data_IF_500559433567
#
_entry.id   IF_500559433567
#
_cell.length_a   1.000
_cell.length_b   1.000
_cell.length_c   1.000
_cell.angle_alpha   90.00
_cell.angle_beta   90.00
_cell.angle_gamma   90.00
#
_symmetry.space_group_name_H-M   'P 1'
#
loop_
_entity.id
_entity.type
_entity.pdbx_description
1 polymer ?
#
# COMPACT_ATOMS: atom_id res chain seq x y z
N UNK A 1 -10.23 11.74 -2.87
CA UNK A 1 -9.25 10.86 -3.45
C UNK A 1 -8.10 10.36 -1.93
N UNK A 2 -7.15 9.21 -2.65
CA UNK A 2 -6.83 8.58 -1.60
C UNK A 2 -4.97 8.62 -1.81
N UNK A 3 -4.36 8.64 -0.94
CA UNK A 3 -2.56 8.77 -0.86
C UNK A 3 -2.14 8.57 -2.30
N UNK A 4 -2.55 7.15 -1.96
CA UNK A 4 -2.07 5.96 -3.04
C UNK A 4 -2.24 6.68 -5.04
N UNK A 5 -3.27 7.42 -5.10
CA UNK A 5 -4.06 7.64 -5.99
C UNK A 5 -2.98 8.12 -6.98
N UNK A 6 -2.74 7.75 -8.12
CA UNK A 6 -1.95 8.31 -9.21
C UNK A 6 -2.40 9.22 -9.92
N UNK A 7 -1.89 9.90 -10.58
CA UNK A 7 -2.02 11.25 -10.91
C UNK A 7 -0.80 11.31 -12.25
N UNK A 8 -1.59 11.50 -13.56
CA UNK A 8 -1.04 11.58 -14.80
C UNK A 8 -1.50 13.38 -15.57
N UNK A 9 -0.56 13.91 -15.99
CA UNK A 9 -0.86 15.16 -16.91
C UNK A 9 -1.42 14.29 -18.34
N UNK A 10 -2.76 14.90 -19.15
CA UNK A 10 -3.21 14.38 -19.86
C UNK A 10 -2.37 14.65 -20.93
N UNK A 11 -1.96 16.18 -20.91
CA UNK A 11 -0.99 16.87 -22.02
C UNK A 11 -0.31 17.92 -20.81
N UNK A 12 0.88 17.50 -22.02
CA UNK A 12 2.01 18.95 -21.05
C UNK A 12 1.91 19.97 -22.04
N UNK A 13 0.63 20.69 -21.53
CA UNK A 13 0.20 21.75 -22.42
C UNK A 13 0.60 23.27 -21.13
N UNK A 14 0.32 24.37 -21.87
CA UNK A 14 0.75 25.52 -20.59
C UNK A 14 -0.31 25.19 -19.76
N UNK A 15 -0.26 26.05 -18.63
CA UNK A 15 -1.09 26.06 -17.24
C UNK A 15 -2.11 26.78 -17.62
N UNK A 16 -3.76 26.38 -17.09
CA UNK A 16 -4.62 27.06 -17.33
C UNK A 16 -4.92 28.15 -16.94
N UNK A 17 -3.77 28.63 -15.66
CA UNK A 17 -3.77 30.00 -14.66
C UNK A 17 -5.09 29.65 -13.37
N UNK A 18 -5.25 30.18 -12.62
CA UNK A 18 -6.86 30.06 -11.62
C UNK A 18 -6.55 29.88 -10.24
N UNK A 19 -4.99 28.44 -10.18
CA UNK A 19 -4.87 27.93 -8.90
C UNK A 19 -3.92 28.52 -8.02
N UNK A 20 -3.60 30.15 -8.08
CA UNK A 20 -2.26 30.62 -7.58
C UNK A 20 -0.94 29.43 -7.86
N UNK A 21 0.14 30.15 -7.30
CA UNK A 21 1.61 29.88 -7.36
C UNK A 21 1.34 28.55 -6.89
N UNK A 22 1.33 28.13 -5.71
CA UNK A 22 1.23 26.43 -5.69
C UNK A 22 0.59 25.87 -7.08
N UNK A 23 -0.87 26.32 -6.92
CA UNK A 23 -1.18 25.21 -8.35
C UNK A 23 -0.59 25.18 -9.42
N UNK A 24 0.51 26.09 -9.53
CA UNK A 24 1.25 26.27 -11.00
C UNK A 24 2.42 25.39 -10.67
N UNK A 25 3.20 25.62 -9.15
CA UNK A 25 4.10 24.18 -8.73
C UNK A 25 3.27 22.88 -8.98
N UNK A 26 2.36 22.97 -8.44
CA UNK A 26 1.76 20.96 -8.78
C UNK A 26 1.19 20.86 -10.15
N UNK A 27 1.53 21.29 -11.21
CA UNK A 27 1.32 21.59 -12.81
C UNK A 27 2.70 21.19 -13.00
N UNK A 28 3.26 22.22 -12.74
CA UNK A 28 4.77 21.74 -13.82
C UNK A 28 5.44 20.08 -12.84
N UNK A 29 5.28 19.68 -11.55
CA UNK A 29 5.40 19.39 -10.93
C UNK A 29 5.09 17.89 -11.89
N UNK A 30 3.21 17.85 -12.46
CA UNK A 30 3.24 16.91 -12.89
C UNK A 30 3.48 16.72 -14.55
N UNK A 31 3.76 18.02 -15.21
CA UNK A 31 3.66 17.78 -16.09
C UNK A 31 5.36 17.56 -16.79
N UNK A 32 6.47 17.50 -15.59
CA UNK A 32 7.38 17.14 -15.84
C UNK A 32 7.96 15.57 -15.67
N UNK A 33 6.60 14.97 -14.70
CA UNK A 33 7.22 13.87 -14.50
C UNK A 33 7.52 12.87 -15.41
N UNK A 34 8.27 11.88 -15.46
CA UNK A 34 8.23 10.96 -16.65
C UNK A 34 7.06 9.98 -16.83
N UNK A 35 6.25 9.78 -15.81
CA UNK A 35 5.16 8.90 -15.57
C UNK A 35 4.25 9.34 -14.79
N UNK A 36 3.20 8.31 -14.30
CA UNK A 36 2.31 8.50 -13.11
C UNK A 36 2.85 8.76 -12.08
N UNK A 37 2.16 9.92 -11.07
CA UNK A 37 3.05 9.93 -9.74
C UNK A 37 1.85 9.66 -8.63
N UNK A 38 1.60 9.23 -7.07
CA UNK A 38 0.90 9.33 -6.76
C UNK A 38 0.99 10.95 -5.85
N UNK A 39 -0.43 11.03 -5.23
CA UNK A 39 -0.33 11.69 -4.92
C UNK A 39 0.37 12.28 -3.20
N UNK A 40 0.45 11.32 -2.46
CA UNK A 40 1.89 11.58 -1.59
C UNK A 40 3.11 12.00 -1.99
N UNK A 41 3.59 11.21 -3.20
CA UNK A 41 4.87 11.44 -3.94
C UNK A 41 5.03 13.29 -4.20
N UNK A 42 3.68 13.88 -4.44
CA UNK A 42 3.38 15.08 -5.14
C UNK A 42 3.29 15.73 -4.19
N UNK A 43 2.73 15.37 -2.87
CA UNK A 43 2.91 16.27 -1.30
C UNK A 43 4.43 16.58 -1.06
N UNK A 44 5.23 15.10 -0.81
CA UNK A 44 6.39 15.24 -0.54
C UNK A 44 7.31 16.09 -1.38
N UNK A 45 7.03 16.26 -2.74
CA UNK A 45 7.84 16.84 -3.74
C UNK A 45 8.26 18.62 -3.60
N UNK A 46 6.35 18.47 -3.02
CA UNK A 46 6.36 20.28 -2.91
C UNK A 46 5.93 20.41 -1.46
N UNK A 47 6.47 19.52 -0.80
CA UNK A 47 6.69 20.03 1.01
C UNK A 47 5.30 21.08 1.44
N UNK A 48 3.78 20.16 0.85
CA UNK A 48 2.63 20.24 1.00
C UNK A 48 2.22 18.90 2.09
N UNK A 49 1.09 19.64 2.78
CA UNK A 49 0.01 18.60 3.31
C UNK A 49 -0.69 17.66 2.07
N UNK A 50 -0.47 16.44 2.51
CA UNK A 50 -1.75 15.61 1.35
C UNK A 50 -2.85 16.06 0.87
N UNK A 51 -3.85 16.52 2.22
CA UNK A 51 -5.05 17.38 1.68
C UNK A 51 -4.96 18.45 0.94
N UNK A 52 -3.79 19.35 0.82
CA UNK A 52 -4.07 20.30 -0.21
C UNK A 52 -3.81 19.73 -1.59
N UNK A 53 -2.46 18.97 -1.33
CA UNK A 53 -2.63 18.48 -2.76
C UNK A 53 -3.67 17.39 -3.78
N UNK A 54 -4.65 17.13 -2.77
CA UNK A 54 -6.11 16.24 -2.65
C UNK A 54 -6.65 17.47 -3.72
N UNK A 55 -7.02 18.66 -2.45
CA UNK A 55 -7.32 19.31 -3.26
C UNK A 55 -7.30 20.38 -4.94
N UNK A 56 -6.14 20.71 -4.84
CA UNK A 56 -5.53 20.89 -5.99
C UNK A 56 -5.33 20.24 -7.41
N UNK A 57 -4.88 18.74 -6.99
CA UNK A 57 -5.24 17.77 -7.68
C UNK A 57 -6.90 17.73 -8.40
N UNK A 58 -8.35 17.88 -7.18
CA UNK A 58 -9.27 17.61 -7.52
C UNK A 58 -10.07 18.76 -8.64
N UNK A 59 -9.68 19.92 -8.65
CA UNK A 59 -9.23 21.64 -9.75
C UNK A 59 -9.13 20.96 -10.77
N UNK A 60 -7.72 20.38 -10.85
CA UNK A 60 -7.56 19.71 -12.31
C UNK A 60 -7.70 19.02 -12.91
N UNK A 61 -8.48 17.75 -11.90
CA UNK A 61 -9.65 16.70 -12.83
C UNK A 61 -10.75 17.59 -13.00
N UNK A 62 -11.31 18.20 -12.53
CA UNK A 62 -12.37 18.73 -12.80
C UNK A 62 -11.97 19.76 -13.71
N UNK A 63 -11.10 20.43 -14.33
CA UNK A 63 -10.41 21.34 -15.51
C UNK A 63 -10.07 20.43 -16.57
N UNK A 64 -10.11 18.86 -16.23
CA UNK A 64 -9.94 17.46 -17.28
C UNK A 64 -8.19 17.67 -18.24
N UNK A 65 -7.29 18.23 -16.67
CA UNK A 65 -6.09 18.53 -17.11
C UNK A 65 -5.44 17.45 -16.91
N UNK A 66 -5.45 16.26 -15.65
CA UNK A 66 -5.26 15.22 -15.36
C UNK A 66 -6.14 13.94 -15.32
N UNK A 67 -5.46 13.18 -15.15
CA UNK A 67 -5.66 11.34 -15.26
C UNK A 67 -5.53 11.15 -13.90
N UNK A 68 -6.26 10.40 -13.35
CA UNK A 68 -6.12 9.89 -11.77
C UNK A 68 -6.85 8.65 -12.36
N UNK A 69 -6.04 7.41 -11.15
CA UNK A 69 -6.67 6.14 -10.77
C UNK A 69 -7.81 5.72 -10.03
N UNK A 70 -8.62 4.61 -10.38
CA UNK A 70 -9.34 4.69 -9.50
C UNK A 70 -8.80 4.29 -8.00
N UNK A 71 -9.21 4.59 -6.95
CA UNK A 71 -9.30 4.40 -5.24
C UNK A 71 -8.78 3.26 -5.40
N UNK A 72 -10.19 2.37 -5.65
CA UNK A 72 -9.58 0.43 -5.23
C UNK A 72 -10.25 -0.54 -6.60
N UNK A 73 -9.36 -0.04 -6.90
CA UNK A 73 -9.55 -1.32 -8.65
C UNK A 73 -10.15 -2.37 -8.64
N UNK A 74 -11.20 -2.72 -9.82
CA UNK A 74 -12.03 -3.65 -9.94
C UNK A 74 -10.91 -4.46 -10.09
N UNK A 75 -11.89 -6.25 -9.87
CA UNK A 75 -11.21 -7.45 -10.49
C UNK A 75 -10.46 -7.36 -11.76
N UNK A 76 -11.04 -7.22 -12.70
CA UNK A 76 -10.66 -6.79 -13.86
C UNK A 76 -9.05 -6.09 -13.97
N UNK A 77 -8.88 -5.07 -13.50
CA UNK A 77 -7.57 -5.08 -13.14
C UNK A 77 -6.50 -5.51 -12.29
N UNK A 78 -6.85 -6.31 -11.02
CA UNK A 78 -6.63 -7.21 -10.12
C UNK A 78 -6.01 -8.22 -11.68
N UNK A 79 -6.73 -8.82 -12.22
CA UNK A 79 -6.31 -9.95 -13.56
C UNK A 79 -5.16 -9.30 -13.89
N UNK A 80 -5.62 -7.87 -14.41
CA UNK A 80 -4.04 -7.68 -15.59
C UNK A 80 -2.92 -7.65 -14.40
N UNK A 81 -3.02 -6.74 -13.22
CA UNK A 81 -1.70 -6.72 -12.75
C UNK A 81 -1.44 -8.08 -12.35
N UNK A 82 -2.04 -8.85 -12.58
CA UNK A 82 -1.24 -10.49 -12.40
C UNK A 82 -1.16 -10.92 -13.78
N UNK A 83 -1.18 -10.42 -15.04
CA UNK A 83 -0.82 -10.74 -16.17
C UNK A 83 -1.68 -12.26 -16.12
N UNK A 84 -2.81 -12.42 -15.50
CA UNK A 84 -3.98 -13.50 -15.87
C UNK A 84 -5.17 -12.70 -17.04
N UNK A 85 -5.37 -11.41 -17.42
CA UNK A 85 -5.86 -10.90 -18.79
C UNK A 85 -5.37 -9.99 -19.52
N UNK A 86 -5.07 -10.14 -20.46
CA UNK A 86 -4.65 -8.90 -21.58
C UNK A 86 -5.42 -7.81 -22.25
N UNK A 87 -5.19 -6.54 -21.63
CA UNK A 87 -6.10 -5.53 -22.06
C UNK A 87 -5.66 -4.21 -21.55
N UNK A 88 -5.25 -3.28 -22.37
CA UNK A 88 -4.94 -1.47 -21.94
C UNK A 88 -5.80 -1.40 -20.87
N UNK A 89 -5.33 -2.22 -19.44
CA UNK A 89 -6.12 -1.15 -18.42
C UNK A 89 -5.81 0.39 -18.75
N UNK A 90 -6.74 1.46 -18.33
CA UNK A 90 -5.95 2.97 -18.80
C UNK A 90 -4.82 3.25 -17.26
N UNK A 91 -4.88 4.46 -16.63
CA UNK A 91 -4.23 4.88 -15.57
C UNK A 91 -4.75 3.97 -14.23
N UNK A 92 -3.56 3.05 -13.89
CA UNK A 92 -4.20 1.60 -12.71
C UNK A 92 -3.43 1.59 -11.72
N UNK A 93 -3.51 1.53 -10.76
CA UNK A 93 -2.71 1.68 -8.94
C UNK A 93 -3.39 0.49 -8.61
N UNK A 94 -2.76 -0.64 -8.20
CA UNK A 94 -3.39 -1.60 -7.05
C UNK A 94 -2.43 -0.92 -5.82
N UNK A 95 -3.21 -0.69 -4.43
CA UNK A 95 -2.88 -0.83 -3.07
C UNK A 95 -2.75 -1.82 -2.35
N UNK A 96 -1.20 -2.89 -1.79
CA UNK A 96 -1.33 -2.97 -0.60
C UNK A 96 -0.40 -2.71 0.19
N UNK A 97 -1.76 -3.05 1.57
CA UNK A 97 -1.08 -2.33 3.02
C UNK A 97 -0.36 -3.54 3.84
N UNK A 98 0.92 -3.17 4.05
CA UNK A 98 2.08 -4.03 4.63
C UNK A 98 1.87 -3.95 6.69
N UNK A 99 1.54 -4.62 6.79
CA UNK A 99 1.10 -5.26 8.79
C UNK A 99 2.06 -6.00 9.22
N UNK A 100 2.02 -6.12 10.62
CA UNK A 100 2.66 -7.32 11.04
C UNK A 100 3.19 -6.67 12.57
N UNK A 101 3.83 -7.79 13.21
CA UNK A 101 4.25 -7.33 14.43
C UNK A 101 5.30 -6.47 14.70
N UNK A 102 6.22 -6.45 15.66
CA UNK A 102 7.72 -5.73 15.26
C UNK A 102 8.62 -6.92 15.06
N UNK A 103 9.53 -6.08 13.84
CA UNK A 103 10.52 -6.91 13.62
C UNK A 103 9.97 -7.70 12.60
N UNK A 104 8.84 -8.01 12.53
CA UNK A 104 8.29 -9.28 11.52
C UNK A 104 8.77 -9.09 9.75
N UNK A 105 9.85 -8.04 9.78
CA UNK A 105 10.26 -7.72 8.58
C UNK A 105 9.30 -6.66 7.53
N UNK A 106 8.27 -6.00 7.68
CA UNK A 106 7.89 -4.71 7.01
C UNK A 106 8.59 -4.03 6.23
N UNK A 107 8.99 -3.27 7.09
CA UNK A 107 10.08 -2.05 6.34
C UNK A 107 11.03 -2.86 5.55
N UNK A 108 11.48 -4.10 5.69
CA UNK A 108 12.42 -4.75 4.84
C UNK A 108 11.84 -5.36 3.86
N UNK A 109 10.87 -6.00 4.12
CA UNK A 109 9.93 -6.45 2.56
C UNK A 109 9.46 -4.65 1.72
N UNK A 110 8.92 -4.10 2.35
CA UNK A 110 8.79 -2.53 1.43
C UNK A 110 9.55 -2.31 0.80
N UNK A 111 10.86 -2.02 1.37
CA UNK A 111 12.37 -1.75 0.22
C UNK A 111 13.12 -2.43 -0.13
N UNK A 112 13.07 -3.80 -0.27
CA UNK A 112 13.01 -5.21 -0.90
C UNK A 112 12.46 -5.12 -2.47
N UNK A 113 10.79 -5.22 -2.01
CA UNK A 113 9.92 -5.32 -3.13
C UNK A 113 9.96 -3.88 -4.32
N UNK A 114 10.41 -2.54 -3.46
CA UNK A 114 10.00 -1.40 -4.08
C UNK A 114 10.98 -1.07 -5.15
N UNK A 115 10.85 -0.14 -5.95
CA UNK A 115 11.90 -0.36 -7.42
C UNK A 115 12.21 1.43 -7.35
N UNK A 116 11.62 1.85 -6.34
CA UNK A 116 12.06 3.33 -6.17
C UNK A 116 12.54 3.52 -4.73
N UNK A 117 13.44 4.32 -4.05
CA UNK A 117 13.68 4.02 -2.70
C UNK A 117 12.18 4.51 -1.50
N UNK A 118 11.96 3.61 -0.82
CA UNK A 118 10.65 4.18 -0.29
C UNK A 118 10.35 5.32 0.15
N UNK A 119 9.43 5.95 0.06
CA UNK A 119 9.52 7.30 0.99
C UNK A 119 8.87 7.13 2.38
N UNK A 120 9.64 7.51 3.70
CA UNK A 120 9.32 7.37 5.27
C UNK A 120 8.86 8.81 5.09
N UNK A 121 7.58 8.80 6.16
CA UNK A 121 7.33 10.32 6.56
C UNK A 121 6.88 9.66 8.15
N UNK A 122 7.72 10.19 9.52
CA UNK A 122 7.45 10.33 10.62
C UNK A 122 6.61 11.39 11.12
N UNK A 123 5.56 10.89 11.82
CA UNK A 123 4.92 12.11 12.95
C UNK A 123 4.80 11.92 14.26
N UNK A 124 4.61 12.45 15.02
CA UNK A 124 4.46 12.74 16.44
C UNK A 124 2.74 12.58 16.41
N UNK A 125 2.46 11.54 17.42
CA UNK A 125 1.04 11.18 17.35
C UNK A 125 0.70 11.17 19.18
N UNK A 126 -0.28 12.29 19.57
CA UNK A 126 -0.91 12.07 20.95
C UNK A 126 -1.26 10.50 21.18
N UNK A 127 -1.08 10.22 22.36
CA UNK A 127 -1.41 8.50 22.61
C UNK A 127 -2.06 8.81 23.72
N UNK A 128 -3.09 7.59 24.47
CA UNK A 128 -3.57 7.57 25.59
C UNK A 128 -3.18 8.11 27.20
N UNK A 129 -3.40 8.45 27.53
CA UNK A 129 -2.22 9.05 29.17
C UNK A 129 -1.46 10.09 28.31
N UNK A 130 -1.69 10.84 27.48
CA UNK A 130 -0.78 12.17 27.96
C UNK A 130 0.97 11.60 26.79
N UNK A 131 0.72 10.56 26.55
CA UNK A 131 2.15 9.80 25.82
C UNK A 131 2.22 10.67 24.22
N UNK A 132 3.96 10.73 23.81
CA UNK A 132 3.73 10.77 22.53
C UNK A 132 3.98 9.55 21.62
N UNK A 133 3.50 8.99 20.62
CA UNK A 133 4.14 7.99 19.71
C UNK A 133 4.68 8.74 18.79
N UNK A 134 5.19 8.28 18.19
CA UNK A 134 5.97 8.33 17.12
C UNK A 134 5.80 7.08 15.98
N UNK A 135 4.66 7.58 14.98
CA UNK A 135 4.62 6.82 13.88
C UNK A 135 5.38 7.06 12.07
N UNK A 136 6.25 6.00 12.13
CA UNK A 136 6.48 5.93 10.81
C UNK A 136 5.36 5.43 9.64
N UNK A 137 5.40 6.49 8.64
CA UNK A 137 4.69 5.36 7.23
C UNK A 137 5.70 5.28 6.27
N UNK A 138 5.44 4.65 6.16
CA UNK A 138 6.35 4.16 4.95
C UNK A 138 5.33 3.73 3.34
N UNK A 139 5.91 4.17 2.05
CA UNK A 139 5.38 4.11 0.70
C UNK A 139 6.50 3.87 -0.23
N UNK A 140 6.18 2.71 -0.73
CA UNK A 140 6.73 2.18 -2.11
C UNK A 140 6.41 1.91 -3.23
N UNK A 141 6.79 1.40 -3.93
CA UNK A 141 6.58 1.13 -5.49
C UNK A 141 7.03 0.17 -6.14
N UNK A 142 6.37 -0.87 -6.63
CA UNK A 142 6.77 -1.95 -7.42
C UNK A 142 5.93 -2.37 -8.56
N UNK A 143 6.32 -3.42 -10.10
CA UNK A 143 5.88 -3.22 -11.26
C UNK A 143 5.11 -4.31 -10.80
N UNK A 144 4.06 -4.23 -11.45
CA UNK A 144 2.96 -4.93 -11.88
C UNK A 144 2.68 -5.73 -13.40
N UNK A 145 1.84 -6.23 -13.80
CA UNK A 145 1.90 -6.97 -15.22
C UNK A 145 0.59 -5.76 -15.90
N UNK A 146 0.65 -5.90 -16.88
CA UNK A 146 -0.83 -5.41 -17.78
C UNK A 146 -0.05 -3.63 -17.51
N UNK A 147 0.92 -2.83 -17.25
CA UNK A 147 0.82 -1.54 -16.80
C UNK A 147 -0.04 -1.01 -15.49
N UNK A 148 -0.34 -2.00 -14.80
CA UNK A 148 -0.68 -1.92 -13.53
C UNK A 148 0.28 -1.59 -12.70
N UNK A 149 0.20 0.11 -11.79
CA UNK A 149 1.17 0.11 -11.02
C UNK A 149 1.00 -0.49 -9.45
N UNK A 150 1.91 -1.17 -8.46
CA UNK A 150 1.52 -1.36 -6.88
C UNK A 150 2.23 -0.20 -6.36
N UNK A 151 1.28 0.12 -5.18
CA UNK A 151 1.95 1.03 -4.42
C UNK A 151 1.70 0.08 -3.10
N UNK A 152 2.93 -0.22 -2.37
CA UNK A 152 3.36 -0.53 -0.94
C UNK A 152 2.80 0.87 0.04
N UNK A 153 2.06 0.52 1.12
CA UNK A 153 2.13 1.39 2.66
C UNK A 153 2.49 0.35 3.72
N UNK A 154 3.18 0.67 4.42
CA UNK A 154 3.66 0.49 5.78
C UNK A 154 3.28 1.39 6.32
N UNK A 155 3.36 1.41 7.85
CA UNK A 155 3.40 1.74 9.19
C UNK A 155 3.85 0.92 10.37
N UNK A 156 4.85 1.65 10.93
CA UNK A 156 5.15 1.39 12.52
C UNK A 156 5.46 2.20 13.44
N UNK A 157 5.09 1.52 14.80
CA UNK A 157 4.73 3.06 15.97
C UNK A 157 5.47 2.34 16.71
N UNK A 158 6.60 3.67 17.27
CA UNK A 158 7.17 3.51 18.33
C UNK A 158 6.84 3.56 20.24
N UNK A 159 5.83 2.47 20.08
CA UNK A 159 5.18 2.13 21.88
C UNK A 159 4.66 0.71 21.53
N UNK A 160 4.66 0.12 22.61
CA UNK A 160 3.14 -1.11 23.25
C UNK A 160 1.62 -0.55 22.39
N UNK A 161 1.45 0.78 21.51
CA UNK A 161 0.62 1.16 21.35
C UNK A 161 0.28 -0.27 20.33
N UNK A 162 -1.29 -0.40 20.74
CA UNK A 162 -2.17 -1.79 19.90
C UNK A 162 -2.93 -1.19 18.97
N UNK A 163 -3.28 -2.09 18.13
CA UNK A 163 -3.87 -1.34 16.67
C UNK A 163 -5.13 -0.13 16.35
N UNK A 164 -5.17 0.62 17.26
CA UNK A 164 -5.95 1.82 17.14
C UNK A 164 -5.13 2.75 16.27
N UNK A 165 -4.22 2.61 16.06
CA UNK A 165 -3.07 3.72 16.08
C UNK A 165 -3.36 3.35 13.35
N UNK A 166 -3.62 2.19 13.43
CA UNK A 166 -3.78 1.90 11.82
C UNK A 166 -4.94 3.08 11.03
N UNK A 167 -5.77 2.76 12.27
CA UNK A 167 -7.49 3.34 11.74
C UNK A 167 -7.46 4.84 11.64
N UNK A 168 -6.53 5.84 12.41
CA UNK A 168 -6.22 6.82 12.70
C UNK A 168 -5.34 7.15 11.52
N UNK A 169 -4.50 6.22 11.28
CA UNK A 169 -3.44 6.78 9.95
C UNK A 169 -4.23 6.20 8.09
N UNK A 170 -5.49 5.62 8.36
CA UNK A 170 -5.98 5.12 7.21
C UNK A 170 -6.00 4.56 6.39
N UNK A 171 -4.84 3.52 6.48
CA UNK A 171 -3.83 2.53 5.69
C UNK A 171 -4.94 2.15 4.95
N UNK A 172 -5.66 1.53 5.49
CA UNK A 172 -6.43 0.55 4.88
C UNK A 172 -7.25 1.23 3.11
N UNK A 173 -7.87 2.65 3.84
CA UNK A 173 -8.50 2.84 2.64
C UNK A 173 -8.30 2.97 1.10
N UNK A 174 -8.84 2.30 0.10
CA UNK A 174 -8.41 2.23 -0.97
C UNK A 174 -7.47 1.71 -1.27
N UNK A 175 -7.02 0.72 -0.07
CA UNK A 175 -6.18 -0.68 -0.13
C UNK A 175 -7.12 -2.09 -0.98
N UNK A 176 -6.32 -2.47 -1.93
CA UNK A 176 -7.49 -3.96 -2.51
C UNK A 176 -6.97 -5.15 -2.03
N UNK A 177 -5.68 -4.95 -1.13
CA UNK A 177 -5.41 -6.02 -0.71
C UNK A 177 -4.38 -5.89 1.07
N UNK A 178 -3.91 -6.80 1.73
CA UNK A 178 -2.88 -6.51 2.73
C UNK A 178 -1.41 -8.07 2.77
N UNK A 179 -0.94 -7.13 3.38
CA UNK A 179 0.08 -8.53 3.78
C UNK A 179 0.47 -8.22 5.01
N UNK A 180 0.30 -9.32 5.65
CA UNK A 180 0.47 -9.59 7.29
C UNK A 180 1.79 -10.57 7.09
N UNK A 181 2.76 -9.44 8.11
CA UNK A 181 4.33 -9.98 7.75
C UNK A 181 4.35 -10.72 9.26
N UNK A 182 5.10 -11.72 9.49
CA UNK A 182 4.92 -12.61 10.65
C UNK A 182 6.16 -13.12 10.99
N UNK A 183 6.93 -12.62 11.94
CA UNK A 183 8.03 -13.60 12.91
C UNK A 183 8.09 -14.74 13.05
N UNK A 184 8.68 -15.68 12.81
CA UNK A 184 8.66 -17.43 12.88
C UNK A 184 8.64 -17.28 14.50
N UNK A 185 9.43 -16.47 15.19
CA UNK A 185 9.28 -16.77 17.04
C UNK A 185 8.80 -16.09 17.37
N UNK A 186 8.13 -15.41 17.03
CA UNK A 186 6.86 -14.30 17.47
C UNK A 186 5.50 -13.83 16.75
N UNK A 187 4.95 -15.14 16.33
CA UNK A 187 3.91 -14.85 15.99
C UNK A 187 2.60 -14.20 16.30
N UNK A 188 2.48 -14.12 17.33
CA UNK A 188 1.49 -13.67 18.19
C UNK A 188 1.25 -12.26 18.23
N UNK A 189 2.41 -11.63 18.34
CA UNK A 189 2.78 -10.36 17.82
C UNK A 189 1.81 -9.98 16.62
N UNK A 190 1.72 -10.65 15.57
CA UNK A 190 0.79 -10.70 14.36
C UNK A 190 -1.06 -10.53 14.15
N UNK A 191 -1.03 -11.02 15.51
CA UNK A 191 -2.55 -11.42 15.77
C UNK A 191 -3.24 -10.02 15.64
N UNK A 192 -2.99 -8.74 16.18
CA UNK A 192 -3.70 -8.01 16.20
C UNK A 192 -4.23 -7.37 14.62
N UNK A 193 -2.65 -7.40 14.35
CA UNK A 193 -2.93 -7.11 12.38
C UNK A 193 -4.21 -8.02 11.78
N UNK A 194 -3.80 -9.43 11.80
CA UNK A 194 -5.16 -10.18 11.41
C UNK A 194 -6.21 -9.60 11.64
N UNK A 195 -6.76 -9.83 13.45
CA UNK A 195 -7.66 -9.17 13.68
C UNK A 195 -8.30 -7.52 13.14
N UNK A 196 -7.50 -7.10 12.97
CA UNK A 196 -7.84 -5.57 12.61
C UNK A 196 -7.92 -6.02 10.81
N UNK A 197 -7.48 -6.23 10.25
CA UNK A 197 -8.01 -6.70 8.66
C UNK A 197 -9.00 -7.31 8.28
N UNK A 198 -9.90 -8.86 9.35
CA UNK A 198 -10.67 -9.56 9.30
C UNK A 198 -12.15 -8.57 9.93
N UNK A 199 -11.86 -7.51 10.65
CA UNK A 199 -13.04 -6.71 11.17
C UNK A 199 -13.26 -5.89 9.63
N UNK A 200 -12.33 -5.29 8.91
CA UNK A 200 -12.56 -4.42 7.83
C UNK A 200 -12.86 -5.44 6.45
N UNK A 201 -12.90 -6.55 6.78
CA UNK A 201 -13.18 -7.94 5.52
C UNK A 201 -12.31 -7.80 4.86
N UNK A 202 -10.97 -6.76 4.55
CA UNK A 202 -9.57 -6.56 4.02
C UNK A 202 -9.13 -8.13 3.38
N UNK A 203 -8.90 -8.67 2.67
CA UNK A 203 -8.22 -9.76 1.83
C UNK A 203 -7.13 -9.91 2.02
N UNK A 204 -6.36 -10.84 2.99
CA UNK A 204 -4.62 -10.97 2.82
C UNK A 204 -4.02 -12.03 3.07
N UNK A 205 -2.81 -11.75 2.48
CA UNK A 205 -1.62 -13.31 2.67
C UNK A 205 -1.08 -13.33 3.77
N UNK A 206 -0.33 -14.17 4.40
CA UNK A 206 0.66 -13.90 5.34
C UNK A 206 1.66 -14.61 4.81
N UNK A 207 2.58 -13.39 5.34
CA UNK A 207 4.28 -13.52 4.84
C UNK A 207 4.97 -14.46 6.18
N UNK A 208 5.65 -15.54 6.08
CA UNK A 208 6.26 -15.46 7.58
C UNK A 208 7.63 -15.44 6.94
N UNK A 209 8.48 -14.67 7.29
CA UNK A 209 10.17 -14.34 7.52
C UNK A 209 11.03 -15.64 7.64
N UNK A 210 11.57 -15.82 6.73
CA UNK A 210 12.28 -17.16 6.53
C UNK A 210 13.71 -16.81 6.59
N UNK A 211 14.39 -16.61 8.04
CA UNK A 211 15.33 -16.29 8.55
C UNK A 211 16.20 -17.50 8.49
N UNK A 212 17.68 -17.28 8.26
CA UNK A 212 18.15 -18.11 8.21
C UNK A 212 18.51 -18.70 9.28
N UNK A 213 18.63 -20.24 9.59
CA UNK A 213 18.63 -20.78 10.65
C UNK A 213 17.48 -21.05 11.12
N UNK A 214 16.03 -20.50 11.08
CA UNK A 214 14.76 -20.89 11.88
C UNK A 214 14.02 -22.07 11.45
N UNK A 215 13.24 -22.72 11.99
CA UNK A 215 12.23 -23.54 11.78
C UNK A 215 10.82 -23.33 11.50
N UNK A 216 10.70 -23.26 10.29
CA UNK A 216 9.71 -22.12 9.91
C UNK A 216 8.59 -23.66 9.95
N UNK A 217 7.35 -23.24 10.66
CA UNK A 217 6.18 -24.05 10.16
C UNK A 217 5.43 -24.17 9.29
N UNK A 218 4.97 -24.98 8.77
CA UNK A 218 3.96 -25.37 7.39
C UNK A 218 2.68 -24.07 7.35
N UNK A 219 1.98 -24.42 6.14
CA UNK A 219 1.18 -23.21 6.39
C UNK A 219 -0.07 -23.57 6.94
N UNK A 220 -0.13 -24.94 7.37
CA UNK A 220 -1.61 -25.11 8.31
C UNK A 220 -1.57 -24.68 9.45
N UNK A 221 -0.23 -25.14 9.87
CA UNK A 221 0.11 -24.79 11.45
C UNK A 221 -0.09 -23.46 11.40
N UNK A 222 0.64 -22.24 10.76
CA UNK A 222 0.37 -20.82 10.71
C UNK A 222 -1.18 -20.06 10.74
N UNK A 223 -1.81 -21.22 9.73
CA UNK A 223 -3.43 -20.77 10.07
C UNK A 223 -3.83 -21.04 11.14
N UNK A 224 -3.43 -22.27 11.82
CA UNK A 224 -3.80 -22.57 13.24
C UNK A 224 -3.95 -21.59 14.31
N UNK A 225 -2.39 -21.05 14.00
CA UNK A 225 -1.81 -20.21 15.10
C UNK A 225 -2.49 -18.65 14.93
N UNK A 226 -2.49 -18.31 13.68
CA UNK A 226 -3.20 -16.89 13.72
C UNK A 226 -4.66 -16.63 13.45
N UNK A 227 -5.72 -18.52 13.46
CA UNK A 227 -6.99 -18.24 13.53
C UNK A 227 -7.50 -17.82 12.15
N UNK A 228 -6.14 -18.11 10.96
CA UNK A 228 -6.84 -17.25 9.79
C UNK A 228 -7.86 -18.38 8.84
N UNK A 229 -8.86 -17.86 8.41
CA UNK A 229 -9.35 -18.90 7.48
C UNK A 229 -8.41 -19.40 6.46
N UNK A 230 -9.23 -21.23 6.15
CA UNK A 230 -8.48 -22.10 5.26
C UNK A 230 -7.69 -21.74 4.40
N UNK A 231 -8.60 -20.44 3.30
CA UNK A 231 -7.86 -20.18 2.03
C UNK A 231 -7.08 -18.57 2.16
N UNK A 232 -6.92 -18.79 2.93
CA UNK A 232 -5.63 -17.46 3.26
C UNK A 232 -4.28 -17.87 2.80
N UNK A 233 -3.69 -17.19 1.97
CA UNK A 233 -2.62 -17.54 1.50
C UNK A 233 -1.67 -17.49 2.87
N UNK A 234 -0.65 -18.14 3.00
CA UNK A 234 0.42 -18.42 3.73
C UNK A 234 1.93 -19.20 2.97
N UNK A 235 3.05 -17.79 3.20
CA UNK A 235 3.81 -17.77 2.19
C UNK A 235 5.09 -17.70 2.68
N UNK A 236 6.12 -18.76 2.90
CA UNK A 236 7.65 -18.39 3.42
C UNK A 236 8.16 -17.46 2.42
N UNK A 237 8.35 -15.85 3.17
CA UNK A 237 9.28 -15.16 2.06
C UNK A 237 10.78 -14.61 2.86
N UNK A 238 11.33 -14.73 2.34
CA UNK A 238 12.71 -14.27 2.57
C UNK A 238 12.87 -12.54 2.25
N UNK A 239 12.52 -12.03 3.07
CA UNK A 239 12.08 -10.28 3.07
C UNK A 239 13.15 -8.96 2.47
N UNK A 240 14.41 -9.74 2.15
CA UNK A 240 15.30 -9.09 1.80
C UNK A 240 15.29 -9.34 0.39
N UNK A 241 14.98 -10.14 -0.43
CA UNK A 241 14.64 -11.04 -1.58
C UNK A 241 13.34 -10.00 -2.74
N UNK A 242 13.83 -9.44 -3.28
CA UNK A 242 12.92 -8.30 -3.93
C UNK A 242 12.01 -9.34 -4.65
N UNK A 243 12.55 -10.81 -5.06
CA UNK A 243 11.75 -11.30 -6.17
C UNK A 243 10.46 -12.22 -5.02
N UNK A 244 11.18 -13.06 -3.68
CA UNK A 244 10.60 -13.40 -2.53
C UNK A 244 9.29 -12.09 -2.13
N UNK A 245 9.33 -10.99 -1.90
CA UNK A 245 8.68 -9.94 -1.47
C UNK A 245 7.59 -9.95 -2.86
N UNK A 246 7.94 -9.74 -3.82
CA UNK A 246 7.13 -9.69 -5.02
C UNK A 246 5.96 -11.29 -5.50
N UNK A 247 6.38 -12.27 -5.34
CA UNK A 247 5.82 -13.34 -4.98
C UNK A 247 4.59 -13.14 -4.06
N UNK A 248 4.81 -12.62 -2.88
CA UNK A 248 4.23 -12.83 -1.31
C UNK A 248 3.04 -11.28 -1.74
N UNK A 249 2.98 -10.46 -2.55
CA UNK A 249 2.53 -9.49 -2.73
C UNK A 249 1.51 -9.84 -3.93
N UNK A 250 2.04 -10.38 -4.56
CA UNK A 250 1.19 -11.07 -5.97
C UNK A 250 0.15 -12.27 -5.49
N UNK A 251 0.71 -13.18 -4.76
CA UNK A 251 -0.43 -13.74 -3.69
C UNK A 251 -1.44 -13.26 -3.12
N UNK A 252 -1.25 -12.23 -2.06
CA UNK A 252 -2.00 -11.28 -1.92
C UNK A 252 -3.24 -10.69 -2.67
N UNK A 253 -2.21 -9.83 -4.04
CA UNK A 253 -3.54 -9.75 -5.07
C UNK A 253 -4.48 -10.89 -5.75
N UNK A 254 -3.88 -12.02 -6.02
CA UNK A 254 -4.34 -12.91 -6.25
C UNK A 254 -5.93 -13.34 -5.53
N UNK A 255 -5.68 -13.73 -3.90
CA UNK A 255 -6.34 -13.64 -2.76
C UNK A 255 -7.96 -12.74 -2.76
N UNK A 256 -7.16 -11.13 -3.10
CA UNK A 256 -8.11 -10.19 -3.45
C UNK A 256 -8.89 -9.99 -4.50
N UNK A 257 -8.46 -10.64 -5.46
CA UNK A 257 -9.49 -10.99 -7.12
C UNK A 257 -10.24 -12.04 -6.59
N UNK A 258 -9.89 -13.16 -6.14
CA UNK A 258 -10.35 -14.24 -5.52
C UNK A 258 -12.05 -13.77 -5.00
N UNK A 259 -12.02 -12.96 -4.11
CA UNK A 259 -12.55 -12.32 -2.88
C UNK A 259 -13.74 -11.45 -3.31
N UNK A 260 -12.74 -10.57 -4.62
CA UNK A 260 -14.11 -9.59 -5.61
C UNK A 260 -14.87 -10.22 -6.28
N UNK A 261 -14.53 -11.81 -6.21
CA UNK A 261 -15.27 -12.72 -7.33
C UNK A 261 -16.87 -12.79 -6.62
N UNK A 262 -16.51 -12.94 -5.14
CA UNK A 262 -18.18 -13.71 -4.54
C UNK A 262 -18.49 -12.71 -3.71
N UNK A 263 -18.84 -11.10 -4.66
CA UNK A 263 -19.62 -10.20 -4.10
C UNK A 263 -19.72 -9.39 -2.99
N UNK A 264 -18.54 -9.49 -2.67
CA UNK A 264 -18.18 -8.81 -0.64
C UNK A 264 -17.36 -8.18 -1.06
N UNK A 265 -17.17 -6.65 -1.32
CA UNK A 265 -16.33 -5.40 -1.04
C UNK A 265 -17.13 -4.08 -1.04
#
# INVERSE_FOLDING_TARGET
MAEHTLVRARHAGEFPGGLGDVGEELWHALASAAGPVTVVELALRLALPAGVVKVLVSHLVDARLVEVSAVRPGRAVLEAALGERDGGVGLAAVKIVVVGGPSSGTTTLLGAASTVPPVAVGERLPAPGGRVTTTVREWGRFPLDGGVEGVLAAAHVSADARPAWWDDLGLWRGASGAVVMVHPARWEESCPAVDWLEERGLPYAVGVDALPGTVLPDAGRVREMLRTDGDTPVVLTDVRSPESARFLLRDALRHAARAAAGGAW
#
